data_IF_401642426425
#
_entry.id   IF_401642426425
#
_cell.length_a   1.000
_cell.length_b   1.000
_cell.length_c   1.000
_cell.angle_alpha   90.00
_cell.angle_beta   90.00
_cell.angle_gamma   90.00
#
_symmetry.space_group_name_H-M   'P 1'
#
loop_
_entity.id
_entity.type
_entity.pdbx_description
1 polymer ?
#
# COMPACT_ATOMS: atom_id res chain seq x y z
N UNK A 1 12.75 21.30 3.58
CA UNK A 1 12.67 19.84 2.96
C UNK A 1 12.17 18.80 4.31
N UNK A 2 12.82 18.52 5.50
CA UNK A 2 11.78 17.91 6.26
C UNK A 2 10.80 18.47 7.30
N UNK A 3 10.66 19.51 7.30
CA UNK A 3 10.09 20.68 8.11
C UNK A 3 9.17 20.75 7.11
N UNK A 4 8.60 20.62 5.92
CA UNK A 4 7.54 20.76 5.15
C UNK A 4 6.70 19.19 5.30
N UNK A 5 7.74 18.16 5.25
CA UNK A 5 7.07 16.62 4.82
C UNK A 5 6.40 16.50 6.84
N UNK A 6 6.85 16.60 8.01
CA UNK A 6 6.57 16.63 9.28
C UNK A 6 5.06 17.95 9.39
N UNK A 7 5.20 18.84 8.81
CA UNK A 7 4.09 19.51 8.69
C UNK A 7 2.93 18.38 7.79
N UNK A 8 3.23 17.98 6.79
CA UNK A 8 2.27 17.48 6.12
C UNK A 8 1.54 16.52 6.77
N UNK A 9 2.66 15.61 7.29
CA UNK A 9 2.35 14.37 7.88
C UNK A 9 1.16 14.30 9.01
N UNK A 10 1.40 15.97 9.98
CA UNK A 10 0.44 15.95 11.09
C UNK A 10 -0.28 16.63 10.20
N UNK A 11 -0.96 17.29 9.21
CA UNK A 11 -1.96 18.08 8.55
C UNK A 11 -3.05 16.60 8.09
N UNK A 12 -2.18 15.69 7.35
CA UNK A 12 -2.76 14.59 7.49
C UNK A 12 -3.59 13.73 8.30
N UNK A 13 -2.78 13.37 9.53
CA UNK A 13 -3.31 12.79 10.66
C UNK A 13 -4.58 13.34 11.24
N UNK A 14 -3.90 15.16 11.40
CA UNK A 14 -5.59 15.52 11.31
C UNK A 14 -6.78 15.85 10.83
N UNK A 15 -6.48 15.90 9.49
CA UNK A 15 -7.42 15.50 8.53
C UNK A 15 -8.52 13.95 8.64
N UNK A 16 -7.43 13.18 8.86
CA UNK A 16 -7.73 11.70 8.92
C UNK A 16 -8.71 11.41 10.58
N UNK A 17 -8.51 12.59 11.63
CA UNK A 17 -9.04 12.27 13.09
C UNK A 17 -10.17 13.28 12.87
N UNK A 18 -10.38 14.52 11.95
CA UNK A 18 -11.47 14.99 11.50
C UNK A 18 -12.46 14.06 11.06
N UNK A 19 -12.24 13.71 10.21
CA UNK A 19 -13.02 13.00 8.92
C UNK A 19 -13.63 11.09 9.88
N UNK A 20 -13.23 10.99 11.00
CA UNK A 20 -13.68 9.57 11.96
C UNK A 20 -14.21 10.65 12.96
N UNK A 21 -14.07 11.59 13.31
CA UNK A 21 -15.00 12.46 14.02
C UNK A 21 -16.59 12.97 13.41
N UNK A 22 -16.05 13.53 12.14
CA UNK A 22 -17.55 13.72 11.24
C UNK A 22 -18.31 12.57 10.48
N UNK A 23 -17.57 10.97 10.72
CA UNK A 23 -17.96 10.09 10.13
C UNK A 23 -19.33 9.93 11.23
N UNK A 24 -19.22 9.96 12.51
CA UNK A 24 -20.67 9.55 13.24
C UNK A 24 -21.64 10.58 13.13
N UNK A 25 -21.25 12.03 12.53
CA UNK A 25 -22.15 12.96 12.32
C UNK A 25 -22.75 12.68 10.53
N UNK A 26 -22.00 12.22 9.57
CA UNK A 26 -22.32 12.23 8.62
C UNK A 26 -23.31 11.04 8.30
N UNK A 27 -23.03 9.63 9.16
CA UNK A 27 -24.09 8.82 8.95
C UNK A 27 -25.42 9.20 9.68
N UNK A 28 -25.23 10.25 10.63
CA UNK A 28 -27.07 11.07 11.15
C UNK A 28 -27.37 11.97 10.07
N UNK A 29 -26.59 12.27 9.19
CA UNK A 29 -27.35 13.32 8.24
C UNK A 29 -27.37 12.37 7.12
N UNK A 30 -27.19 11.25 6.55
CA UNK A 30 -27.23 10.15 5.72
C UNK A 30 -29.12 9.51 5.76
N UNK A 31 -29.00 9.57 7.37
CA UNK A 31 -30.49 8.58 7.57
C UNK A 31 -31.39 9.85 7.41
N UNK A 32 -30.81 11.25 7.59
CA UNK A 32 -31.67 12.38 7.72
C UNK A 32 -32.39 12.51 6.22
N UNK A 33 -30.88 12.45 5.41
CA UNK A 33 -31.66 12.72 4.27
C UNK A 33 -32.32 11.34 3.48
N UNK A 34 -32.16 9.76 3.85
CA UNK A 34 -32.94 9.17 3.11
C UNK A 34 -34.30 9.16 3.91
N UNK A 35 -34.80 9.54 5.20
CA UNK A 35 -35.98 9.84 5.72
C UNK A 35 -36.84 10.67 5.04
N UNK A 36 -36.05 12.27 4.49
CA UNK A 36 -36.62 13.08 3.76
C UNK A 36 -37.02 12.41 2.49
N UNK A 37 -36.21 11.99 1.63
CA UNK A 37 -36.25 11.33 0.34
C UNK A 37 -37.77 10.34 0.73
N UNK A 38 -37.67 9.25 1.97
CA UNK A 38 -38.60 8.59 1.68
C UNK A 38 -39.85 8.66 2.52
N UNK A 39 -40.16 9.77 3.44
CA UNK A 39 -40.65 10.37 4.25
C UNK A 39 -41.31 9.08 5.74
N UNK A 40 -40.24 8.44 5.78
CA UNK A 40 -40.24 7.42 6.45
C UNK A 40 -39.45 7.85 8.50
N UNK A 41 -40.23 7.47 9.24
CA UNK A 41 -39.93 8.17 10.70
C UNK A 41 -38.40 7.93 10.87
N UNK A 42 -37.92 9.24 11.39
CA UNK A 42 -36.64 8.91 12.07
C UNK A 42 -36.67 8.88 13.57
N UNK A 43 -35.72 7.92 13.72
CA UNK A 43 -35.33 8.33 15.68
C UNK A 43 -35.60 9.72 15.88
N UNK A 44 -36.15 10.16 17.00
CA UNK A 44 -36.39 11.13 17.90
C UNK A 44 -35.20 12.19 18.28
N UNK A 45 -34.07 11.06 18.41
CA UNK A 45 -32.68 12.04 19.01
C UNK A 45 -31.86 12.44 17.94
N UNK A 46 -32.34 12.31 16.49
CA UNK A 46 -31.60 12.40 15.45
C UNK A 46 -32.47 13.51 14.65
N UNK A 47 -33.78 13.33 15.10
CA UNK A 47 -35.09 14.09 14.55
C UNK A 47 -35.03 15.51 15.31
N UNK A 48 -34.62 15.77 16.27
CA UNK A 48 -34.98 16.95 17.22
C UNK A 48 -33.50 17.56 17.73
N UNK A 49 -32.62 17.31 16.95
CA UNK A 49 -31.16 17.85 16.87
C UNK A 49 -31.02 18.96 16.07
N UNK A 50 -31.16 19.89 16.83
CA UNK A 50 -31.25 21.83 15.94
C UNK A 50 -29.83 22.02 15.62
N UNK A 51 -28.83 21.85 15.73
CA UNK A 51 -27.44 21.59 15.11
C UNK A 51 -27.31 21.20 13.89
N UNK A 52 -27.50 20.07 14.29
CA UNK A 52 -28.04 18.92 12.75
C UNK A 52 -28.25 19.45 11.30
N UNK A 53 -29.56 19.90 11.80
CA UNK A 53 -30.62 20.04 10.91
C UNK A 53 -30.12 21.72 10.15
N UNK A 54 -29.54 22.53 10.95
CA UNK A 54 -29.12 24.18 10.55
C UNK A 54 -27.67 23.51 9.66
N UNK A 55 -26.82 22.67 10.46
CA UNK A 55 -25.16 22.20 9.71
C UNK A 55 -25.60 21.50 8.01
N UNK A 56 -27.23 20.39 8.21
CA UNK A 56 -27.17 19.75 7.12
C UNK A 56 -27.88 20.40 5.95
N UNK A 57 -28.25 21.85 6.21
CA UNK A 57 -28.40 22.55 4.89
C UNK A 57 -27.47 23.26 4.06
N UNK A 58 -26.04 23.34 5.05
CA UNK A 58 -24.92 23.33 3.85
C UNK A 58 -24.36 22.41 3.60
N UNK A 59 -24.51 21.37 3.99
CA UNK A 59 -23.60 20.00 3.58
C UNK A 59 -24.64 19.04 2.83
N UNK A 60 -25.88 19.99 2.19
CA UNK A 60 -27.23 19.04 1.22
C UNK A 60 -26.14 18.45 -0.33
N UNK A 61 -25.14 19.31 -0.73
CA UNK A 61 -24.45 18.81 -1.87
C UNK A 61 -23.63 17.83 -1.76
N UNK A 62 -23.08 17.54 -0.41
CA UNK A 62 -22.05 16.81 -0.18
C UNK A 62 -23.00 15.30 -0.64
N UNK A 63 -21.59 14.74 -1.58
CA UNK A 63 -22.41 12.87 -1.99
C UNK A 63 -22.39 12.33 -0.65
N UNK A 64 -23.51 11.41 -0.33
CA UNK A 64 -23.26 10.16 0.77
C UNK A 64 -21.96 9.21 0.26
N UNK A 65 -21.10 10.03 1.26
CA UNK A 65 -20.22 8.69 0.98
C UNK A 65 -20.01 7.79 2.34
N UNK A 66 -19.52 6.61 2.38
CA UNK A 66 -19.29 5.84 3.51
C UNK A 66 -18.32 6.64 4.16
N UNK A 67 -18.32 6.76 5.40
CA UNK A 67 -16.48 7.27 6.18
C UNK A 67 -15.15 6.41 5.52
N UNK A 68 -15.12 5.29 5.19
CA UNK A 68 -14.73 4.53 4.13
C UNK A 68 -14.27 4.74 2.72
N UNK A 69 -15.37 5.27 2.14
CA UNK A 69 -14.75 6.24 1.24
C UNK A 69 -14.26 7.40 0.90
N UNK A 70 -14.65 8.14 1.95
CA UNK A 70 -13.87 9.51 2.09
C UNK A 70 -12.65 9.04 2.77
N UNK A 71 -12.18 8.25 3.43
CA UNK A 71 -10.88 8.10 3.79
C UNK A 71 -9.78 7.14 2.65
N UNK A 72 -10.72 6.60 1.84
CA UNK A 72 -9.93 6.03 0.73
C UNK A 72 -9.84 7.38 -0.54
N UNK A 73 -10.20 8.55 -0.29
CA UNK A 73 -9.87 9.33 -1.31
C UNK A 73 -9.30 10.60 -0.55
N UNK A 74 -8.85 10.49 0.45
CA UNK A 74 -7.85 11.36 0.89
C UNK A 74 -6.84 10.43 1.62
N UNK A 75 -6.50 9.81 0.81
CA UNK A 75 -5.65 8.68 0.74
C UNK A 75 -3.81 8.78 0.69
N UNK A 76 -2.89 8.40 1.30
CA UNK A 76 -1.37 8.84 0.79
C UNK A 76 -0.95 8.75 -0.59
N UNK A 77 -2.07 8.00 -1.00
CA UNK A 77 -1.61 7.01 -2.37
C UNK A 77 -2.28 8.23 -3.51
N UNK A 78 -3.56 8.74 -2.70
CA UNK A 78 -4.12 9.42 -3.96
C UNK A 78 -3.83 10.93 -4.71
N UNK A 79 -3.05 11.28 -4.27
CA UNK A 79 -2.51 12.39 -5.07
C UNK A 79 -1.91 12.55 -6.06
N UNK A 80 -1.18 11.26 -6.49
CA UNK A 80 0.02 10.98 -6.76
C UNK A 80 -0.43 9.52 -7.77
N UNK A 81 -1.51 8.80 -7.66
CA UNK A 81 -2.03 8.00 -8.26
C UNK A 81 -2.17 8.11 -9.71
N UNK A 82 -2.43 7.34 -10.87
CA UNK A 82 -2.35 8.05 -12.00
C UNK A 82 -1.85 9.19 -13.10
N UNK A 83 -0.85 10.02 -12.38
CA UNK A 83 -0.58 11.02 -12.83
C UNK A 83 0.98 11.04 -12.93
N UNK A 84 1.98 10.20 -11.59
CA UNK A 84 3.35 9.64 -11.43
C UNK A 84 3.63 8.58 -11.73
N UNK A 85 4.57 8.23 -12.56
CA UNK A 85 5.47 6.90 -12.26
C UNK A 85 6.13 6.28 -11.14
N UNK A 86 5.68 5.53 -10.55
CA UNK A 86 6.34 5.34 -9.18
C UNK A 86 7.45 4.94 -9.56
N UNK A 87 8.36 5.52 -9.01
CA UNK A 87 9.84 5.30 -8.70
C UNK A 87 10.31 4.99 -7.23
N UNK A 88 10.59 3.30 -7.97
CA UNK A 88 11.30 1.99 -6.59
C UNK A 88 12.32 1.77 -6.75
N UNK A 89 12.70 2.09 -5.38
CA UNK A 89 14.07 1.74 -4.77
C UNK A 89 14.14 0.36 -4.36
N UNK A 90 15.01 -0.55 -4.72
CA UNK A 90 15.20 -1.55 -4.13
C UNK A 90 16.74 -2.04 -3.76
N UNK A 91 16.52 -2.53 -2.34
CA UNK A 91 17.79 -2.56 -1.39
C UNK A 91 17.82 -3.70 -0.80
N UNK A 92 19.13 -3.98 -0.59
CA UNK A 92 19.40 -5.18 0.39
C UNK A 92 19.40 -4.98 2.22
N UNK A 93 19.65 -6.02 3.16
CA UNK A 93 20.51 -5.74 3.97
C UNK A 93 21.75 -4.90 3.94
N UNK A 94 22.90 -4.59 5.25
CA UNK A 94 23.58 -4.40 4.94
C UNK A 94 24.90 -5.08 4.38
N UNK A 95 25.42 -6.66 4.45
CA UNK A 95 26.05 -7.59 4.04
C UNK A 95 25.38 -8.18 3.61
N UNK A 96 24.99 -8.31 1.96
CA UNK A 96 23.96 -8.74 1.04
C UNK A 96 25.03 -10.41 0.87
N UNK A 97 24.14 -11.67 0.57
CA UNK A 97 25.00 -12.51 -0.01
C UNK A 97 24.82 -12.41 -1.46
N UNK A 98 25.81 -12.91 -2.33
CA UNK A 98 25.71 -13.08 -3.55
C UNK A 98 23.93 -13.73 -4.29
N UNK A 99 23.51 -14.20 -3.34
CA UNK A 99 22.15 -14.83 -3.63
C UNK A 99 21.08 -13.38 -3.74
N UNK A 100 21.48 -12.83 -2.48
CA UNK A 100 20.15 -12.13 -2.15
C UNK A 100 20.71 -10.84 -2.68
N UNK A 101 22.08 -10.53 -3.79
CA UNK A 101 22.23 -9.04 -4.52
C UNK A 101 21.29 -9.91 -6.37
N UNK A 102 21.73 -11.09 -6.62
CA UNK A 102 20.76 -11.97 -7.53
C UNK A 102 19.25 -11.70 -7.35
N UNK A 103 18.44 -12.00 -6.22
CA UNK A 103 17.13 -11.95 -6.08
C UNK A 103 16.44 -10.26 -6.04
N UNK A 104 17.12 -9.58 -5.88
CA UNK A 104 17.23 -7.97 -5.55
C UNK A 104 17.39 -7.52 -7.16
N UNK A 105 18.07 -8.40 -7.78
CA UNK A 105 17.55 -7.85 -9.32
C UNK A 105 16.80 -8.71 -10.02
N UNK A 106 16.46 -10.01 -9.42
CA UNK A 106 15.12 -9.95 -9.95
C UNK A 106 13.49 -9.74 -9.34
N UNK A 107 13.60 -8.86 -8.43
CA UNK A 107 12.62 -7.78 -7.51
C UNK A 107 12.73 -6.50 -8.48
N UNK A 108 13.63 -6.14 -8.50
CA UNK A 108 14.11 -5.07 -9.76
C UNK A 108 13.00 -5.02 -10.85
N UNK A 109 13.68 -6.43 -11.19
CA UNK A 109 13.25 -7.15 -12.86
C UNK A 109 11.43 -6.93 -12.80
N UNK A 110 11.16 -7.55 -11.85
CA UNK A 110 9.95 -7.78 -11.38
C UNK A 110 8.75 -6.24 -11.53
N UNK A 111 8.84 -5.78 -10.97
CA UNK A 111 8.45 -4.09 -11.17
C UNK A 111 8.83 -3.50 -12.54
N UNK A 112 8.20 -3.28 -13.14
CA UNK A 112 8.96 -2.89 -14.92
C UNK A 112 9.43 -1.66 -14.74
N UNK A 113 10.34 -0.89 -15.18
CA UNK A 113 10.89 0.05 -15.74
C UNK A 113 12.32 0.16 -16.01
N UNK A 114 13.03 0.16 -16.38
CA UNK A 114 14.18 0.68 -16.64
C UNK A 114 15.00 2.09 -16.23
N UNK A 115 13.62 2.26 -16.08
CA UNK A 115 13.36 4.12 -15.89
C UNK A 115 13.06 4.21 -13.80
N UNK A 116 12.71 3.31 -13.81
CA UNK A 116 11.57 3.64 -12.63
C UNK A 116 12.27 3.01 -11.34
N UNK A 117 12.62 1.31 -11.41
CA UNK A 117 12.65 0.66 -10.37
C UNK A 117 14.74 0.74 -10.56
N UNK A 118 14.86 1.29 -9.28
CA UNK A 118 16.27 1.61 -9.19
C UNK A 118 16.71 0.26 -8.33
N UNK A 119 18.31 -0.73 -8.54
CA UNK A 119 18.91 -0.86 -6.97
C UNK A 119 19.85 -0.36 -6.62
N UNK A 120 19.95 -0.05 -5.41
CA UNK A 120 21.38 0.45 -4.94
C UNK A 120 21.43 -0.53 -3.97
N UNK A 121 23.46 -0.47 -4.07
CA UNK A 121 24.39 -1.30 -3.10
C UNK A 121 23.88 -0.42 -1.80
N UNK A 122 24.11 -0.84 -0.58
CA UNK A 122 23.62 -0.68 0.84
C UNK A 122 25.03 -0.16 1.25
N UNK A 123 25.91 -0.95 1.40
CA UNK A 123 27.40 -0.93 1.77
C UNK A 123 27.37 -0.42 3.27
N UNK A 124 27.83 0.51 3.57
CA UNK A 124 27.54 1.38 5.32
C UNK A 124 26.87 2.24 5.32
N UNK A 125 25.43 2.28 4.25
CA UNK A 125 24.68 3.01 4.35
C UNK A 125 23.77 2.79 5.25
N UNK A 126 23.23 3.86 6.51
CA UNK A 126 22.40 3.93 8.02
C UNK A 126 21.04 4.45 6.99
N UNK A 127 20.12 3.57 7.42
CA UNK A 127 18.80 3.13 7.01
C UNK A 127 18.51 5.11 7.13
N UNK A 128 18.65 6.06 8.23
CA UNK A 128 17.74 7.15 7.92
C UNK A 128 18.24 8.03 6.59
N UNK A 129 19.85 8.12 6.73
CA UNK A 129 20.33 8.73 5.41
C UNK A 129 19.52 7.88 4.30
N UNK A 130 19.27 7.01 4.05
CA UNK A 130 18.88 6.13 2.95
C UNK A 130 17.88 6.92 2.72
N UNK A 131 17.16 6.76 3.78
CA UNK A 131 15.59 6.97 3.65
C UNK A 131 15.38 8.72 3.34
N UNK A 132 16.37 9.64 3.89
CA UNK A 132 16.58 11.10 3.67
C UNK A 132 16.93 11.64 2.12
N UNK A 133 17.67 10.26 1.84
CA UNK A 133 18.46 10.60 0.42
C UNK A 133 16.91 10.20 -0.81
N UNK A 134 16.31 9.08 -0.16
CA UNK A 134 15.44 8.63 -1.06
C UNK A 134 14.22 9.89 -1.35
N UNK A 135 13.70 10.53 -0.21
CA UNK A 135 12.53 11.39 -0.51
C UNK A 135 13.67 12.77 -0.70
N UNK A 136 14.89 13.19 -0.68
CA UNK A 136 15.40 13.91 -1.44
C UNK A 136 15.09 13.95 -2.85
N UNK A 137 15.68 12.76 -3.44
CA UNK A 137 15.63 12.16 -5.06
C UNK A 137 14.33 12.25 -5.88
N UNK A 138 13.06 12.15 -4.33
CA UNK A 138 11.40 11.96 -5.16
C UNK A 138 11.11 10.78 -5.71
N UNK A 139 11.73 9.76 -4.77
CA UNK A 139 11.39 8.26 -4.74
C UNK A 139 10.20 8.11 -4.05
N UNK A 140 8.95 7.33 -4.57
CA UNK A 140 7.73 6.65 -4.65
C UNK A 140 8.06 5.81 -3.51
N UNK A 141 8.90 5.02 -3.54
CA UNK A 141 8.68 3.84 -2.74
C UNK A 141 10.55 3.08 -2.49
N UNK A 142 10.28 2.84 -1.24
CA UNK A 142 11.53 1.65 -1.35
C UNK A 142 11.65 0.00 -0.34
N UNK A 143 11.80 -0.95 -0.88
CA UNK A 143 11.77 -1.97 -1.02
C UNK A 143 13.04 -2.76 -0.17
N UNK A 144 13.20 -2.88 0.84
CA UNK A 144 14.28 -3.69 1.89
C UNK A 144 14.46 -4.84 1.84
N UNK A 145 14.71 -5.72 1.68
CA UNK A 145 15.34 -7.11 1.06
C UNK A 145 15.98 -7.58 2.39
N UNK A 146 15.87 -8.83 3.27
CA UNK A 146 16.80 -9.36 4.27
C UNK A 146 16.59 -10.82 4.01
N UNK A 147 17.85 -11.14 4.35
CA UNK A 147 18.22 -12.94 3.89
C UNK A 147 18.74 -13.59 5.69
N UNK A 148 18.29 -14.86 5.20
CA UNK A 148 18.92 -15.58 6.39
C UNK A 148 19.70 -16.39 5.06
N UNK A 149 20.88 -16.97 5.61
CA UNK A 149 22.05 -17.76 4.99
C UNK A 149 21.96 -17.81 3.04
N UNK A 150 21.81 -16.55 2.46
CA UNK A 150 21.45 -16.69 1.10
C UNK A 150 19.81 -17.14 0.92
N UNK A 151 19.43 -17.18 1.65
CA UNK A 151 17.43 -17.45 1.33
C UNK A 151 17.09 -16.32 2.26
N UNK A 152 16.19 -15.63 0.76
CA UNK A 152 15.35 -14.55 1.03
C UNK A 152 14.32 -14.38 2.34
N UNK A 153 14.20 -13.85 3.15
CA UNK A 153 13.33 -14.06 4.13
C UNK A 153 11.85 -12.83 4.44
N UNK A 154 12.83 -11.91 4.44
CA UNK A 154 11.60 -10.44 4.52
C UNK A 154 11.75 -9.46 3.26
N UNK A 155 10.46 -8.98 3.14
CA UNK A 155 10.64 -7.95 2.72
C UNK A 155 9.37 -6.87 2.80
N UNK A 156 10.21 -5.42 3.02
CA UNK A 156 9.62 -4.16 3.94
C UNK A 156 9.70 -3.66 2.59
N UNK A 157 8.25 -3.22 2.22
CA UNK A 157 7.50 -1.86 1.58
C UNK A 157 7.59 -0.58 2.00
N UNK A 158 8.20 0.42 1.97
CA UNK A 158 7.67 1.88 2.76
C UNK A 158 7.41 2.72 1.49
N UNK A 159 6.12 3.03 1.75
CA UNK A 159 5.73 4.32 0.85
C UNK A 159 6.33 5.92 1.34
N UNK A 160 6.37 6.62 0.67
CA UNK A 160 6.90 7.98 0.54
C UNK A 160 5.79 9.11 0.18
N UNK A 161 6.06 10.36 0.96
CA UNK A 161 6.86 10.77 1.93
C UNK A 161 6.76 10.23 3.16
N UNK A 162 5.51 9.80 3.53
CA UNK A 162 4.91 9.93 5.34
C UNK A 162 4.04 8.59 4.84
N UNK A 163 3.89 7.22 4.00
CA UNK A 163 3.05 6.44 3.76
C UNK A 163 2.81 5.53 4.57
N UNK A 164 2.43 4.32 4.51
CA UNK A 164 2.42 3.41 5.26
C UNK A 164 3.80 2.34 5.41
N UNK A 165 4.30 1.54 6.19
CA UNK A 165 5.19 0.53 5.79
C UNK A 165 4.39 -0.67 6.10
N UNK A 166 4.72 -1.73 5.17
CA UNK A 166 4.31 -3.02 5.27
C UNK A 166 5.12 -3.69 5.43
N UNK A 167 5.32 -4.73 6.05
CA UNK A 167 6.48 -5.61 6.18
C UNK A 167 5.83 -7.47 5.91
N UNK A 168 6.49 -7.71 4.80
CA UNK A 168 6.64 -9.23 4.58
C UNK A 168 7.43 -10.06 5.07
N UNK A 169 6.95 -11.50 5.65
CA UNK A 169 7.83 -12.74 5.62
C UNK A 169 7.67 -13.44 4.40
N UNK A 170 8.67 -13.90 3.63
CA UNK A 170 8.84 -14.22 2.15
C UNK A 170 9.10 -15.96 3.11
N UNK A 171 8.30 -16.94 1.77
CA UNK A 171 7.87 -18.08 2.23
C UNK A 171 7.92 -19.05 0.79
N UNK A 172 8.78 -20.41 0.93
CA UNK A 172 8.63 -20.82 -0.13
C UNK A 172 9.69 -19.95 -2.10
N UNK A 173 10.64 -19.13 -1.24
CA UNK A 173 11.48 -18.51 -2.48
C UNK A 173 12.14 -19.13 -3.52
N UNK A 174 11.55 -19.21 -4.47
CA UNK A 174 12.65 -20.02 -5.69
C UNK A 174 12.80 -18.79 -6.52
N UNK A 175 14.53 -18.50 -6.74
CA UNK A 175 14.90 -18.03 -7.33
C UNK A 175 14.95 -17.94 -8.64
N UNK A 176 14.79 -16.94 -9.69
CA UNK A 176 15.37 -17.35 -11.20
C UNK A 176 16.73 -17.37 -11.16
N UNK A 177 17.56 -17.13 -10.63
CA UNK A 177 18.90 -17.02 -10.90
C UNK A 177 19.08 -19.03 -10.39
N UNK A 178 18.81 -19.83 -9.83
CA UNK A 178 19.07 -21.18 -9.93
C UNK A 178 18.50 -21.94 -11.13
N UNK A 179 17.63 -21.64 -11.90
CA UNK A 179 17.21 -22.06 -13.25
C UNK A 179 18.37 -22.12 -13.79
N UNK A 180 18.83 -23.39 -15.19
CA UNK A 180 19.54 -22.65 -15.44
C UNK A 180 19.79 -21.79 -17.02
N UNK A 181 20.93 -21.49 -17.40
CA UNK A 181 20.76 -20.35 -18.42
C UNK A 181 20.43 -20.44 -19.66
N UNK A 182 20.15 -22.08 -20.11
CA UNK A 182 19.32 -22.38 -21.44
C UNK A 182 18.25 -22.76 -21.00
N UNK A 183 17.60 -22.31 -20.45
CA UNK A 183 16.14 -22.85 -20.00
C UNK A 183 15.75 -20.84 -19.99
N UNK A 184 16.93 -20.34 -19.53
CA UNK A 184 16.53 -19.00 -18.87
C UNK A 184 16.56 -17.44 -19.79
N UNK A 185 15.10 -16.81 -20.50
CA UNK A 185 15.25 -16.07 -21.41
C UNK A 185 15.81 -14.52 -20.73
N UNK A 186 15.81 -13.59 -21.34
CA UNK A 186 15.66 -12.19 -21.06
C UNK A 186 14.46 -11.72 -20.33
N UNK A 187 14.05 -11.37 -19.26
CA UNK A 187 12.74 -10.74 -19.13
C UNK A 187 12.07 -9.29 -19.69
N UNK A 188 10.99 -9.75 -20.16
CA UNK A 188 10.15 -8.26 -20.76
C UNK A 188 10.09 -7.72 -19.97
N UNK A 189 10.67 -6.10 -19.79
CA UNK A 189 10.41 -4.65 -19.26
C UNK A 189 8.80 -4.14 -19.60
N UNK A 190 8.22 -5.16 -20.29
CA UNK A 190 6.62 -4.38 -20.31
C UNK A 190 6.32 -4.39 -18.87
N UNK A 191 5.16 -3.31 -19.24
CA UNK A 191 4.22 -2.98 -17.90
C UNK A 191 3.62 -3.96 -17.52
N UNK A 192 3.27 -4.89 -16.80
CA UNK A 192 2.38 -5.88 -16.65
C UNK A 192 0.68 -5.35 -16.12
N UNK A 193 0.27 -6.86 -16.23
CA UNK A 193 -1.53 -6.65 -15.85
C UNK A 193 -0.67 -6.51 -14.64
N UNK A 194 -2.18 -6.55 -13.45
CA UNK A 194 -2.14 -6.67 -12.31
C UNK A 194 -3.34 -7.34 -11.68
N UNK A 195 -3.38 -8.74 -11.45
CA UNK A 195 -4.61 -9.41 -11.00
C UNK A 195 -4.24 -9.59 -9.32
N UNK A 196 -5.64 -9.57 -8.74
CA UNK A 196 -5.55 -9.73 -7.39
C UNK A 196 -6.84 -10.72 -6.83
N UNK A 197 -6.40 -11.45 -6.61
CA UNK A 197 -7.72 -12.52 -6.15
C UNK A 197 -7.38 -13.03 -4.72
N UNK A 198 -8.92 -13.15 -4.45
CA UNK A 198 -8.93 -13.78 -2.98
C UNK A 198 -8.84 -12.16 -1.95
N UNK A 199 -8.73 -10.89 -1.96
CA UNK A 199 -8.43 -9.95 -0.99
C UNK A 199 -10.09 -9.14 -1.17
N UNK A 200 -10.60 -9.74 -0.27
CA UNK A 200 -12.29 -9.50 -0.25
C UNK A 200 -12.39 -8.34 1.50
N UNK A 201 -11.25 -8.59 2.31
CA UNK A 201 -11.73 -7.44 3.38
C UNK A 201 -10.80 -6.35 3.24
N UNK A 202 -11.42 -5.02 4.21
CA UNK A 202 -10.82 -3.90 4.05
C UNK A 202 -9.40 -4.03 4.11
N UNK A 203 -8.74 -4.90 4.90
CA UNK A 203 -7.51 -5.12 5.14
C UNK A 203 -6.85 -5.49 3.57
N UNK A 204 -7.25 -6.28 3.32
CA UNK A 204 -6.88 -6.84 2.04
C UNK A 204 -6.64 -5.67 0.43
N UNK A 205 -8.11 -5.42 0.57
CA UNK A 205 -8.16 -3.84 -0.03
C UNK A 205 -7.01 -3.06 0.26
N UNK A 206 -6.45 -2.46 1.61
CA UNK A 206 -5.19 -1.81 1.78
C UNK A 206 -4.12 -2.22 1.23
N UNK A 207 -4.05 -3.75 1.12
CA UNK A 207 -2.30 -4.10 1.19
C UNK A 207 -2.71 -4.18 -0.94
N UNK A 208 -3.69 -4.36 -1.45
CA UNK A 208 -4.06 -4.60 -2.88
C UNK A 208 -3.73 -3.26 -3.21
N UNK A 209 -4.18 -1.89 -2.13
CA UNK A 209 -4.02 -1.32 -2.71
C UNK A 209 -2.08 -0.30 -2.53
N UNK A 210 -1.57 -1.21 -1.40
CA UNK A 210 -0.09 -0.54 -1.32
C UNK A 210 0.71 -1.18 -2.50
N UNK A 211 0.19 -2.62 -2.95
CA UNK A 211 0.75 -3.46 -3.81
C UNK A 211 0.79 -2.65 -5.50
N UNK A 212 -0.44 -1.84 -5.72
CA UNK A 212 -0.62 -1.90 -6.74
C UNK A 212 -0.25 -0.51 -7.40
N UNK A 213 -0.03 0.39 -6.35
CA UNK A 213 1.19 1.19 -6.42
C UNK A 213 2.25 1.59 -6.59
N UNK A 214 3.15 0.26 -6.44
CA UNK A 214 4.37 -0.07 -7.07
C UNK A 214 4.59 -0.11 -8.24
N UNK A 215 3.88 -0.57 -9.34
CA UNK A 215 3.75 -0.35 -10.42
C UNK A 215 3.05 0.51 -11.21
N UNK A 216 4.05 0.68 -12.35
CA UNK A 216 2.86 2.24 -13.49
C UNK A 216 1.77 2.00 -13.65
N UNK A 217 0.86 3.06 -13.86
CA UNK A 217 -0.28 3.11 -14.08
C UNK A 217 -0.48 2.68 -15.67
N UNK A 218 -0.79 1.76 -15.99
CA UNK A 218 -1.22 0.93 -17.56
C UNK A 218 -2.45 2.56 -17.84
N UNK A 219 -2.53 2.86 -19.49
CA UNK A 219 -3.21 3.45 -20.42
C UNK A 219 -4.27 2.66 -20.66
N UNK A 220 -5.73 2.72 -20.45
CA UNK A 220 -6.74 2.59 -20.44
C UNK A 220 -6.81 2.06 -21.95
N UNK A 221 -7.09 0.12 -21.84
CA UNK A 221 -6.97 -0.61 -22.62
C UNK A 221 -8.33 0.30 -24.01
N UNK A 222 -7.89 0.86 -25.20
CA UNK A 222 -8.88 1.09 -25.81
C UNK A 222 -8.35 0.08 -27.13
N UNK A 223 -8.01 -0.65 -27.41
CA UNK A 223 -7.72 -1.56 -28.66
C UNK A 223 -7.48 -2.88 -28.16
N UNK A 224 -7.76 -4.06 -28.69
CA UNK A 224 -7.27 -5.27 -28.60
C UNK A 224 -5.35 -5.51 -28.66
N UNK A 225 -5.27 -4.73 -29.63
CA UNK A 225 -3.35 -4.45 -29.78
C UNK A 225 -2.71 -3.94 -28.75
N UNK A 226 -3.12 -3.20 -27.88
CA UNK A 226 -2.46 -2.30 -27.20
C UNK A 226 -2.45 -3.74 -25.15
N UNK A 227 -3.05 -4.83 -25.59
CA UNK A 227 -2.91 -6.16 -24.53
C UNK A 227 -1.10 -6.17 -24.41
N UNK A 228 -0.84 -5.55 -23.10
CA UNK A 228 0.59 -6.24 -22.76
C UNK A 228 0.62 -7.50 -22.48
N UNK A 229 1.65 -8.40 -22.75
CA UNK A 229 1.51 -10.10 -22.84
C UNK A 229 2.47 -10.09 -21.58
N UNK A 230 2.60 -9.16 -20.40
CA UNK A 230 3.15 -9.38 -18.85
C UNK A 230 1.85 -9.50 -18.20
N UNK A 231 1.78 -10.49 -17.27
CA UNK A 231 0.79 -10.30 -15.78
C UNK A 231 1.23 -11.01 -14.66
N UNK A 232 1.36 -10.38 -13.40
CA UNK A 232 1.72 -10.61 -12.04
C UNK A 232 0.43 -10.65 -11.60
N UNK A 233 0.25 -11.91 -10.73
CA UNK A 233 -0.67 -12.15 -9.95
C UNK A 233 -0.33 -12.08 -8.90
N UNK A 234 -1.27 -11.44 -7.72
CA UNK A 234 -1.28 -11.47 -6.53
C UNK A 234 -2.58 -12.66 -5.63
N UNK A 235 -2.09 -13.63 -5.35
CA UNK A 235 -3.50 -14.60 -4.71
C UNK A 235 -3.10 -14.44 -3.52
N UNK A 236 -4.49 -14.68 -2.10
CA UNK A 236 -4.89 -14.73 -1.00
C UNK A 236 -4.18 -16.58 -0.65
N UNK A 237 -3.99 -17.10 -1.51
CA UNK A 237 -3.54 -18.31 -1.41
C UNK A 237 -1.83 -18.70 -1.50
N UNK A 238 -1.18 -19.53 -0.80
CA UNK A 238 -0.10 -20.12 -0.87
C UNK A 238 0.63 -20.50 -2.73
N UNK A 239 0.92 -19.38 -2.98
CA UNK A 239 1.63 -19.81 -4.59
C UNK A 239 3.19 -20.93 -4.21
N UNK A 240 3.46 -21.35 -5.80
CA UNK A 240 4.37 -22.15 -6.12
C UNK A 240 5.55 -21.76 -5.93
N UNK A 241 5.67 -20.82 -6.39
CA UNK A 241 7.51 -19.82 -6.17
C UNK A 241 8.03 -18.63 -5.41
N UNK A 242 6.84 -18.12 -4.76
CA UNK A 242 6.93 -16.98 -3.53
C UNK A 242 5.67 -16.65 -3.13
N UNK A 243 5.61 -16.78 -1.60
CA UNK A 243 4.52 -16.75 -1.24
C UNK A 243 4.91 -15.82 0.29
N UNK A 244 4.24 -14.87 0.12
CA UNK A 244 4.41 -13.37 1.34
C UNK A 244 3.44 -13.56 2.62
N UNK A 245 3.78 -13.59 3.61
CA UNK A 245 2.58 -13.75 4.46
C UNK A 245 2.91 -12.21 5.21
N UNK A 246 2.19 -11.22 5.16
CA UNK A 246 1.96 -9.78 5.96
C UNK A 246 1.90 -10.35 6.87
N UNK A 247 2.81 -9.47 7.97
CA UNK A 247 3.24 -9.60 9.57
C UNK A 247 3.10 -8.20 10.00
N UNK A 248 2.91 -7.14 9.45
CA UNK A 248 3.15 -5.70 10.27
C UNK A 248 2.79 -4.76 8.93
N UNK A 249 1.35 -3.67 9.27
CA UNK A 249 0.99 -2.57 8.72
C UNK A 249 1.61 -1.25 9.82
N UNK A 250 2.21 -0.07 9.14
CA UNK A 250 2.63 0.35 10.40
C UNK A 250 2.13 1.61 9.22
N UNK A 251 1.90 2.84 10.02
CA UNK A 251 1.69 4.39 9.30
C UNK A 251 2.65 5.37 9.46
N UNK A 252 3.82 5.08 8.88
CA UNK A 252 4.81 5.65 8.83
C UNK A 252 6.18 5.15 8.16
N UNK A 253 6.87 5.84 7.81
CA UNK A 253 8.04 5.31 6.87
C UNK A 253 8.76 4.44 7.47
N UNK A 254 10.00 3.53 6.94
CA UNK A 254 11.12 2.56 7.66
C UNK A 254 11.97 3.04 8.46
N UNK A 255 12.06 4.69 8.81
CA UNK A 255 12.79 4.88 10.41
C UNK A 255 12.13 5.11 10.98
N UNK A 256 10.71 5.42 11.02
CA UNK A 256 9.89 5.81 12.25
C UNK A 256 9.38 4.34 12.88
N UNK A 257 10.08 3.77 13.94
CA UNK A 257 10.01 2.89 14.52
C UNK A 257 8.76 2.85 15.81
N UNK A 258 8.19 4.02 15.72
CA UNK A 258 7.21 4.21 16.99
C UNK A 258 5.92 4.89 16.07
N UNK A 259 5.90 4.43 14.63
CA UNK A 259 4.99 4.91 14.01
C UNK A 259 3.52 3.88 14.52
N UNK A 260 2.77 4.79 14.41
CA UNK A 260 0.77 4.02 14.79
C UNK A 260 0.47 2.41 13.95
N UNK A 261 1.13 1.45 14.55
CA UNK A 261 0.40 0.54 13.81
C UNK A 261 -1.25 0.11 13.40
N UNK A 262 -1.16 -0.08 11.93
CA UNK A 262 -2.16 -0.11 11.73
C UNK A 262 -3.01 -1.66 11.55
N UNK A 263 -1.99 -2.76 11.44
CA UNK A 263 -1.92 -3.83 11.77
C UNK A 263 -1.30 -4.66 11.93
N UNK A 264 -1.24 -5.87 12.98
CA UNK A 264 0.14 -7.04 12.93
C UNK A 264 -0.46 -7.91 12.90
N UNK A 265 0.46 -8.98 12.45
CA UNK A 265 -0.01 -10.62 13.04
C UNK A 265 0.23 -11.08 14.63
N UNK A 266 -1.18 -10.87 15.41
CA UNK A 266 -1.27 -11.53 16.49
C UNK A 266 -1.15 -13.01 16.34
N UNK A 267 -0.18 -13.72 16.68
CA UNK A 267 0.15 -15.31 17.08
C UNK A 267 0.38 -15.27 18.27
N UNK A 268 0.16 -15.11 19.10
CA UNK A 268 0.03 -15.86 21.22
C UNK A 268 -1.71 -15.53 21.43
N UNK A 269 -2.50 -15.47 20.42
CA UNK A 269 -3.93 -15.00 21.06
C UNK A 269 -4.69 -16.30 21.28
N UNK A 270 -5.66 -16.89 21.39
CA UNK A 270 -6.16 -18.04 21.71
C UNK A 270 -6.98 -18.44 20.24
N UNK A 271 -7.51 -17.19 19.53
CA UNK A 271 -8.03 -17.76 18.36
C UNK A 271 -7.50 -17.03 17.24
N UNK A 272 -6.18 -16.60 17.55
CA UNK A 272 -5.21 -16.28 16.24
C UNK A 272 -5.16 -16.92 14.56
N UNK A 273 -5.12 -18.84 15.03
CA UNK A 273 -5.14 -19.78 13.97
C UNK A 273 -6.65 -19.34 13.41
N UNK A 274 -7.34 -19.05 13.89
CA UNK A 274 -8.78 -19.10 13.61
C UNK A 274 -9.29 -18.11 12.44
N UNK A 275 -8.87 -16.84 12.82
CA UNK A 275 -9.63 -15.86 12.24
C UNK A 275 -8.30 -15.71 10.97
N UNK A 276 -9.13 -16.09 9.67
CA UNK A 276 -8.24 -15.48 8.56
C UNK A 276 -8.46 -13.27 7.81
N UNK A 277 -7.73 -12.91 7.58
CA UNK A 277 -7.86 -11.35 7.70
C UNK A 277 -7.81 -11.28 5.86
N UNK A 278 -6.93 -12.14 5.51
CA UNK A 278 -6.89 -11.30 3.57
C UNK A 278 -7.51 -12.72 2.46
#
# INVERSE_FOLDING_TARGET
MIRKQARQRRDYLYRKALILRDAEISEKRAKLRASLATGKALDPSIANDQQLRKDFAYDESRPDRTSNEELDLDDEYSQLSGIVDPRVLVTTSRDPSTRLSAFSKEIRLLIPAKKTAIRLNRGNLVLPELTRSAQGAGLTDIILLHEHRGVPTALTLSHFPHGPTASFSLHNVVLRHDIPGSIRGTVSESYPHLIFDGFTTRLGERIVKILKHIFPPREPVTSKAKVGNRIVTFKSEVGPRLSMKLFEIRNGTLENKDGDVEWHLNQYTRTSRKKDYL
#
